data_IF_157669171600
#
_entry.id   IF_157669171600
#
_cell.length_a   1.000
_cell.length_b   1.000
_cell.length_c   1.000
_cell.angle_alpha   90.00
_cell.angle_beta   90.00
_cell.angle_gamma   90.00
#
_symmetry.space_group_name_H-M   'P 1'
#
loop_
_entity.id
_entity.type
_entity.pdbx_description
1 polymer ?
#
# COMPACT_ATOMS: atom_id res chain seq x y z
N UNK A 1 -47.53 -33.21 -54.73
CA UNK A 1 -47.83 -31.90 -55.28
C UNK A 1 -48.40 -30.45 -54.17
N UNK A 2 -47.65 -29.24 -53.94
CA UNK A 2 -46.95 -28.64 -54.59
C UNK A 2 -46.55 -28.14 -52.97
N UNK A 3 -45.39 -28.48 -52.27
CA UNK A 3 -44.70 -27.91 -51.56
C UNK A 3 -43.80 -25.97 -52.01
N UNK A 4 -43.83 -24.64 -51.68
CA UNK A 4 -42.90 -24.24 -51.66
C UNK A 4 -43.01 -23.26 -50.14
N UNK A 5 -41.86 -22.45 -49.71
CA UNK A 5 -40.51 -22.66 -49.90
C UNK A 5 -39.95 -21.63 -49.01
N UNK A 6 -38.68 -21.79 -48.50
CA UNK A 6 -37.49 -20.94 -48.41
C UNK A 6 -37.26 -19.39 -48.21
N UNK A 7 -36.88 -19.11 -46.92
CA UNK A 7 -35.56 -18.71 -46.98
C UNK A 7 -35.63 -18.01 -45.58
N UNK A 8 -34.44 -18.27 -45.24
CA UNK A 8 -32.88 -17.95 -45.11
C UNK A 8 -32.34 -16.70 -44.39
N UNK A 9 -32.32 -16.44 -43.21
CA UNK A 9 -30.61 -15.64 -42.49
C UNK A 9 -30.25 -15.98 -41.25
N UNK A 10 -29.25 -16.95 -41.31
CA UNK A 10 -29.09 -17.35 -40.38
C UNK A 10 -27.51 -16.52 -39.79
N UNK A 11 -27.72 -15.39 -38.99
CA UNK A 11 -27.41 -14.41 -38.44
C UNK A 11 -25.64 -14.49 -37.64
N UNK A 12 -24.81 -15.21 -38.37
CA UNK A 12 -23.30 -15.59 -37.38
C UNK A 12 -22.75 -14.29 -37.26
N UNK A 13 -22.51 -13.76 -36.23
CA UNK A 13 -21.33 -12.56 -35.79
C UNK A 13 -20.12 -13.36 -35.62
N UNK A 14 -19.49 -14.09 -36.56
CA UNK A 14 -17.99 -14.06 -36.95
C UNK A 14 -17.04 -13.39 -37.52
N UNK A 15 -17.20 -11.66 -36.75
CA UNK A 15 -16.13 -10.94 -37.61
C UNK A 15 -15.87 -9.95 -36.06
N UNK A 16 -16.24 -10.06 -35.02
CA UNK A 16 -15.14 -9.39 -33.53
C UNK A 16 -14.42 -9.66 -33.00
N UNK A 17 -14.20 -10.90 -32.81
CA UNK A 17 -13.16 -11.44 -32.02
C UNK A 17 -11.77 -11.30 -32.40
N UNK A 18 -11.39 -11.02 -33.59
CA UNK A 18 -9.93 -11.26 -34.51
C UNK A 18 -8.74 -9.86 -33.89
N UNK A 19 -9.84 -8.65 -33.57
CA UNK A 19 -9.16 -7.51 -33.34
C UNK A 19 -8.88 -7.02 -31.93
N UNK A 20 -9.06 -8.00 -31.01
CA UNK A 20 -8.71 -7.32 -29.67
C UNK A 20 -7.99 -8.09 -29.20
N UNK A 21 -6.84 -8.85 -30.05
CA UNK A 21 -5.77 -9.67 -29.64
C UNK A 21 -4.75 -8.76 -30.51
N UNK A 22 -4.78 -7.94 -30.71
CA UNK A 22 -3.34 -7.13 -31.56
C UNK A 22 -3.07 -6.11 -30.40
N UNK A 23 -3.92 -5.66 -29.74
CA UNK A 23 -3.65 -4.50 -28.69
C UNK A 23 -2.72 -5.04 -27.28
N UNK A 24 -3.27 -6.25 -26.81
CA UNK A 24 -2.26 -6.44 -25.90
C UNK A 24 -0.83 -6.54 -25.70
N UNK A 25 -0.22 -7.12 -26.68
CA UNK A 25 1.13 -7.01 -27.45
C UNK A 25 1.87 -5.58 -27.31
N UNK A 26 1.15 -4.10 -27.22
CA UNK A 26 2.34 -3.29 -27.60
C UNK A 26 2.09 -2.55 -26.37
N UNK A 27 1.62 -3.11 -25.04
CA UNK A 27 1.65 -2.15 -23.72
C UNK A 27 2.70 -2.77 -22.95
N UNK A 28 2.99 -4.12 -22.80
CA UNK A 28 4.44 -4.74 -22.35
C UNK A 28 5.66 -4.44 -22.04
N UNK A 29 6.01 -3.76 -23.09
CA UNK A 29 7.62 -3.13 -23.49
C UNK A 29 8.02 -1.23 -22.83
N UNK A 30 6.98 -0.99 -21.95
CA UNK A 30 6.80 0.13 -21.36
C UNK A 30 7.43 0.40 -19.94
N UNK A 31 7.77 -0.76 -19.10
CA UNK A 31 7.64 -1.16 -17.78
C UNK A 31 9.31 -1.42 -17.19
N UNK A 32 10.39 -1.65 -17.70
CA UNK A 32 11.70 -2.43 -17.49
C UNK A 32 12.63 -1.06 -17.42
N UNK A 33 12.50 0.09 -18.05
CA UNK A 33 13.47 1.17 -17.44
C UNK A 33 13.59 1.45 -16.10
N UNK A 34 13.51 0.41 -15.36
CA UNK A 34 13.65 0.75 -13.71
C UNK A 34 15.18 1.59 -14.14
N UNK A 35 15.27 2.47 -13.59
CA UNK A 35 16.38 3.10 -13.05
C UNK A 35 17.21 2.65 -11.89
N UNK A 36 18.21 1.94 -12.48
CA UNK A 36 19.18 1.59 -11.35
C UNK A 36 19.96 3.32 -11.02
N UNK A 37 19.23 3.82 -9.90
CA UNK A 37 19.73 4.88 -9.37
C UNK A 37 20.70 4.03 -8.45
N UNK A 38 22.09 3.98 -9.01
CA UNK A 38 22.98 3.54 -8.23
C UNK A 38 23.00 3.80 -6.86
N UNK A 39 22.55 2.66 -5.60
CA UNK A 39 22.40 3.24 -4.33
C UNK A 39 23.44 3.96 -3.76
N UNK A 40 23.82 5.08 -4.44
CA UNK A 40 24.98 5.82 -3.76
C UNK A 40 24.94 5.70 -2.71
N UNK A 41 25.57 5.08 -1.27
CA UNK A 41 25.46 4.86 -0.52
C UNK A 41 25.50 6.12 0.39
N UNK A 42 24.43 6.71 1.10
CA UNK A 42 24.39 7.93 1.77
C UNK A 42 25.32 7.84 3.00
N UNK A 43 25.89 8.66 2.75
CA UNK A 43 26.76 8.81 4.39
C UNK A 43 26.40 9.59 5.29
N UNK A 44 26.45 9.29 6.64
CA UNK A 44 25.64 9.36 7.76
C UNK A 44 25.78 11.42 7.67
N UNK A 45 24.43 11.84 8.08
CA UNK A 45 24.56 13.67 8.28
C UNK A 45 24.85 13.53 9.97
N UNK A 46 25.93 14.19 10.77
CA UNK A 46 26.51 13.73 12.12
C UNK A 46 26.05 15.61 12.74
N UNK A 47 25.24 15.59 13.83
CA UNK A 47 25.21 16.96 14.85
C UNK A 47 26.90 16.77 16.02
N UNK A 48 27.08 18.08 15.70
CA UNK A 48 28.35 18.31 16.00
C UNK A 48 28.12 18.88 17.70
N UNK A 49 28.57 18.26 18.87
CA UNK A 49 28.10 19.27 20.25
C UNK A 49 29.92 19.61 20.02
N UNK A 50 30.44 20.78 20.15
CA UNK A 50 31.91 21.16 20.74
C UNK A 50 31.99 21.67 22.08
N UNK A 51 32.84 21.87 22.31
CA UNK A 51 33.48 22.08 24.18
C UNK A 51 34.92 22.33 24.10
N UNK A 52 35.36 23.70 24.63
CA UNK A 52 36.49 24.17 24.75
C UNK A 52 36.36 24.21 26.12
N UNK A 53 37.50 23.38 27.15
CA UNK A 53 37.77 23.63 28.75
C UNK A 53 38.26 24.65 28.75
N UNK A 54 38.52 25.35 30.22
CA UNK A 54 39.43 26.37 30.23
C UNK A 54 40.87 26.22 29.56
N UNK A 55 41.69 26.95 29.43
CA UNK A 55 42.88 27.32 28.78
C UNK A 55 42.99 26.91 27.44
N UNK A 56 41.70 26.46 26.83
CA UNK A 56 41.43 26.19 25.45
C UNK A 56 40.90 26.74 24.31
N UNK A 57 40.29 28.29 24.91
CA UNK A 57 40.29 29.25 24.43
C UNK A 57 40.41 29.72 23.30
N UNK A 58 41.95 30.00 22.55
CA UNK A 58 42.66 30.01 21.91
C UNK A 58 42.56 29.05 20.46
N UNK A 59 41.72 27.82 21.02
CA UNK A 59 41.61 26.86 19.91
C UNK A 59 40.23 27.07 19.21
N UNK A 60 40.27 26.27 18.29
CA UNK A 60 39.14 26.49 17.22
C UNK A 60 37.63 26.62 17.64
N UNK A 61 36.87 27.36 17.38
CA UNK A 61 35.63 27.57 17.72
C UNK A 61 34.95 26.51 16.62
N UNK A 62 33.58 26.29 17.11
CA UNK A 62 32.72 25.54 16.44
C UNK A 62 32.68 25.19 15.05
N UNK A 63 32.73 26.72 14.70
CA UNK A 63 32.82 27.28 13.18
C UNK A 63 33.00 26.98 12.36
N UNK A 64 34.63 27.01 12.67
CA UNK A 64 35.92 26.77 12.16
C UNK A 64 36.09 25.57 11.97
N UNK A 65 35.67 24.35 13.20
CA UNK A 65 36.29 23.11 13.12
C UNK A 65 35.30 22.80 12.07
N UNK A 66 34.22 23.07 11.56
CA UNK A 66 32.95 22.64 11.46
C UNK A 66 33.43 22.77 9.39
N UNK A 67 33.77 23.88 9.14
CA UNK A 67 34.77 24.43 8.33
C UNK A 67 35.92 23.64 7.49
N UNK A 68 36.83 23.60 8.44
CA UNK A 68 37.74 22.48 8.29
C UNK A 68 37.78 20.86 8.08
N UNK A 69 37.14 20.32 8.70
CA UNK A 69 36.24 19.27 8.71
C UNK A 69 34.99 19.09 6.98
N UNK A 70 34.25 20.02 7.06
CA UNK A 70 33.91 20.57 5.47
C UNK A 70 35.03 20.37 4.19
N UNK A 71 36.07 21.31 4.81
CA UNK A 71 36.77 21.46 3.03
C UNK A 71 37.63 20.07 3.13
N UNK A 72 38.33 19.31 4.66
CA UNK A 72 38.90 18.07 4.37
C UNK A 72 38.28 16.98 3.78
N UNK A 73 36.63 17.10 3.81
CA UNK A 73 36.31 15.86 3.09
C UNK A 73 35.21 16.39 2.07
N UNK A 74 35.53 17.43 1.50
CA UNK A 74 35.31 17.74 0.31
C UNK A 74 33.45 17.75 0.64
N UNK A 75 32.93 17.68 1.24
CA UNK A 75 30.99 17.60 1.40
C UNK A 75 30.49 18.30 2.90
N UNK A 76 29.33 18.30 2.84
CA UNK A 76 28.69 18.92 4.23
C UNK A 76 27.98 18.06 5.06
N UNK A 77 29.09 17.01 5.98
CA UNK A 77 28.48 16.14 6.76
C UNK A 77 27.37 16.62 7.88
N UNK A 78 27.60 17.92 8.24
CA UNK A 78 26.86 18.28 9.91
C UNK A 78 25.58 18.42 9.34
N UNK A 79 24.46 18.81 10.11
CA UNK A 79 23.24 18.65 9.68
C UNK A 79 22.54 19.55 11.61
N UNK A 80 21.71 19.90 11.40
CA UNK A 80 21.17 19.84 12.82
C UNK A 80 20.37 18.99 13.72
N UNK A 81 20.44 18.95 14.69
CA UNK A 81 20.11 17.91 15.70
C UNK A 81 19.30 16.83 15.07
N UNK A 82 17.70 17.43 14.36
CA UNK A 82 16.59 16.80 13.86
C UNK A 82 17.11 16.24 12.76
N UNK A 83 17.86 16.59 12.37
CA UNK A 83 17.97 15.95 10.74
C UNK A 83 19.35 15.08 10.83
N UNK A 84 19.87 14.95 12.01
CA UNK A 84 21.30 14.10 11.93
C UNK A 84 20.61 12.74 11.92
N UNK A 85 21.88 11.80 11.37
CA UNK A 85 21.34 10.73 11.88
C UNK A 85 22.00 10.24 13.20
N UNK A 86 23.19 10.43 13.62
CA UNK A 86 24.38 10.67 14.63
C UNK A 86 24.74 11.90 15.34
N UNK A 87 25.28 11.49 15.92
CA UNK A 87 25.81 12.56 17.45
C UNK A 87 26.83 12.73 17.80
N UNK A 88 28.06 13.90 17.28
CA UNK A 88 29.09 13.54 17.74
C UNK A 88 29.68 14.47 18.75
N UNK A 89 30.11 13.94 20.03
CA UNK A 89 30.47 15.40 20.96
C UNK A 89 32.22 14.99 21.00
N UNK A 90 32.87 16.43 20.90
CA UNK A 90 33.67 16.21 20.59
C UNK A 90 34.03 17.47 21.69
N UNK A 91 35.56 17.24 22.54
CA UNK A 91 35.87 18.30 23.59
C UNK A 91 37.87 18.40 23.13
N UNK A 92 38.35 19.78 23.75
CA UNK A 92 39.70 19.74 23.77
C UNK A 92 40.34 20.89 25.32
N UNK A 93 40.86 20.10 25.86
CA UNK A 93 41.71 20.80 26.88
C UNK A 93 42.88 20.64 27.07
N UNK A 94 43.42 21.37 28.10
CA UNK A 94 45.01 20.93 28.24
C UNK A 94 45.28 19.76 29.11
N UNK A 95 46.06 19.10 28.57
CA UNK A 95 46.98 18.20 29.64
C UNK A 95 46.99 18.32 30.58
N UNK A 96 46.78 16.90 31.86
CA UNK A 96 46.85 17.01 33.41
C UNK A 96 48.40 17.62 33.27
N UNK A 97 49.14 17.30 32.99
CA UNK A 97 50.73 17.93 32.88
C UNK A 97 51.10 18.81 33.08
N UNK A 98 50.33 20.07 32.55
CA UNK A 98 50.11 21.29 31.75
C UNK A 98 50.79 21.57 30.30
N UNK A 99 51.34 20.51 29.75
CA UNK A 99 52.60 19.94 28.54
C UNK A 99 51.62 19.57 27.32
N UNK A 100 51.08 20.10 26.62
CA UNK A 100 50.33 19.76 25.50
C UNK A 100 48.77 19.53 25.70
N UNK A 101 48.07 18.58 25.00
CA UNK A 101 46.83 18.61 25.01
C UNK A 101 45.84 17.45 24.76
N UNK A 102 44.42 17.46 25.18
CA UNK A 102 43.91 16.50 25.35
C UNK A 102 42.80 16.26 24.66
N UNK A 103 42.37 15.07 23.39
CA UNK A 103 41.28 16.00 22.73
C UNK A 103 40.30 14.27 23.14
N UNK A 104 39.09 14.73 23.18
CA UNK A 104 37.90 13.64 23.66
C UNK A 104 36.86 13.36 22.96
N UNK A 105 37.21 12.58 21.97
CA UNK A 105 35.38 12.55 20.82
C UNK A 105 34.54 10.91 21.31
N UNK A 106 33.42 11.37 20.84
CA UNK A 106 32.62 10.09 21.06
C UNK A 106 31.63 10.40 20.02
N UNK A 107 31.28 8.88 19.17
CA UNK A 107 30.18 9.15 18.46
C UNK A 107 28.99 8.17 19.04
N UNK A 108 27.72 8.71 19.30
CA UNK A 108 26.15 7.73 18.97
C UNK A 108 25.40 8.03 18.27
N UNK A 109 24.67 6.74 18.18
CA UNK A 109 23.38 7.15 17.51
C UNK A 109 22.38 8.34 17.51
N UNK A 110 21.48 8.60 16.55
CA UNK A 110 20.72 9.54 17.88
C UNK A 110 19.98 8.71 18.43
N UNK A 111 20.01 8.17 18.92
CA UNK A 111 18.91 7.31 20.20
C UNK A 111 20.28 7.36 21.07
N UNK A 112 21.34 7.69 21.16
CA UNK A 112 22.31 7.96 22.25
C UNK A 112 22.86 6.07 22.41
N UNK A 113 22.73 5.33 21.66
CA UNK A 113 23.58 4.60 21.56
C UNK A 113 25.04 4.21 21.12
N UNK A 114 26.37 4.13 22.21
CA UNK A 114 27.65 4.51 21.63
C UNK A 114 27.81 3.35 20.76
N UNK A 115 28.74 4.57 19.09
CA UNK A 115 29.30 3.80 18.54
C UNK A 115 30.94 3.87 18.41
N UNK A 116 31.32 4.80 18.89
CA UNK A 116 32.73 4.72 19.38
C UNK A 116 33.09 5.67 20.33
N UNK A 117 34.11 6.28 20.91
CA UNK A 117 35.39 6.92 21.87
C UNK A 117 36.14 6.61 21.55
N UNK A 118 37.18 7.42 21.35
CA UNK A 118 38.88 8.22 21.40
C UNK A 118 38.89 9.00 22.10
N UNK A 119 40.15 8.81 22.59
CA UNK A 119 41.00 9.86 24.11
C UNK A 119 42.34 10.14 22.65
N UNK A 120 42.73 11.16 22.77
CA UNK A 120 43.67 11.46 21.75
C UNK A 120 44.48 12.61 22.73
N UNK A 121 45.84 12.35 22.98
CA UNK A 121 47.22 13.04 23.63
C UNK A 121 48.05 13.63 22.56
N UNK A 122 48.03 15.29 22.47
CA UNK A 122 48.67 16.00 21.69
C UNK A 122 50.04 16.16 22.31
N UNK A 123 51.37 16.02 21.80
CA UNK A 123 52.45 16.36 22.56
C UNK A 123 52.95 18.02 22.68
N UNK A 124 52.00 18.64 21.16
CA UNK A 124 52.40 20.23 20.81
C UNK A 124 51.99 20.91 22.19
N UNK A 125 52.85 22.23 21.64
CA UNK A 125 52.57 23.14 22.63
C UNK A 125 51.13 24.09 22.67
N UNK A 126 51.19 24.10 20.71
CA UNK A 126 50.38 25.09 20.38
C UNK A 126 48.83 24.74 20.14
N UNK A 127 48.39 25.28 19.85
CA UNK A 127 46.75 24.51 19.80
C UNK A 127 46.65 24.85 18.40
N UNK A 128 47.41 25.29 17.56
CA UNK A 128 47.18 24.56 15.96
C UNK A 128 47.19 23.39 15.71
N UNK A 129 48.19 22.79 16.40
CA UNK A 129 48.90 21.42 16.28
C UNK A 129 47.77 20.47 16.39
N UNK A 130 46.88 20.94 17.54
CA UNK A 130 46.16 20.25 18.13
C UNK A 130 44.94 20.01 17.14
N UNK A 131 44.25 21.21 16.76
CA UNK A 131 43.39 21.54 16.35
C UNK A 131 43.38 20.48 14.41
N UNK A 132 44.98 20.80 13.86
CA UNK A 132 44.93 19.48 13.11
C UNK A 132 44.56 18.24 12.96
N UNK A 133 44.88 17.75 14.33
CA UNK A 133 44.73 16.67 14.55
C UNK A 133 43.10 16.04 15.27
N UNK A 134 42.75 17.12 15.52
CA UNK A 134 41.20 16.83 16.00
C UNK A 134 40.44 16.96 14.98
N UNK A 135 40.58 18.12 13.79
CA UNK A 135 39.87 18.45 12.45
C UNK A 135 40.18 17.02 11.82
N UNK A 136 41.02 15.92 11.92
CA UNK A 136 41.79 14.70 10.88
C UNK A 136 40.87 13.49 12.04
N UNK A 137 41.07 13.54 13.25
CA UNK A 137 39.54 12.32 13.89
C UNK A 137 38.69 12.11 13.29
N UNK A 138 38.02 14.04 13.70
CA UNK A 138 36.36 14.11 13.40
C UNK A 138 36.01 13.52 11.93
N UNK A 139 37.02 14.16 10.87
CA UNK A 139 36.88 13.59 9.67
C UNK A 139 36.76 12.36 9.63
N UNK A 140 37.62 11.38 9.88
CA UNK A 140 37.32 9.87 9.92
C UNK A 140 36.28 9.38 10.70
N UNK A 141 35.52 9.84 12.03
CA UNK A 141 34.33 9.25 12.51
C UNK A 141 33.45 9.50 11.85
N UNK A 142 33.63 10.98 11.16
CA UNK A 142 32.01 11.33 10.26
C UNK A 142 32.00 10.55 9.49
N UNK A 143 33.10 9.56 8.39
CA UNK A 143 33.21 8.62 7.59
C UNK A 143 33.03 7.63 8.06
N UNK A 144 32.71 7.16 8.71
CA UNK A 144 31.90 5.62 9.29
C UNK A 144 31.00 5.37 8.85
N UNK A 145 30.87 4.57 8.05
CA UNK A 145 29.76 3.79 7.57
C UNK A 145 28.46 3.47 8.43
N UNK A 146 27.23 3.04 7.83
CA UNK A 146 26.15 3.15 8.88
C UNK A 146 26.29 0.98 9.29
N UNK A 147 26.19 1.06 10.67
CA UNK A 147 26.07 -0.12 11.14
C UNK A 147 25.20 -1.41 10.87
N UNK A 148 25.12 -2.36 10.53
CA UNK A 148 24.04 -3.07 10.06
C UNK A 148 22.95 -3.24 10.48
N UNK A 149 23.08 -2.66 12.17
CA UNK A 149 21.27 -2.34 13.13
C UNK A 149 20.77 -1.14 12.37
N UNK A 150 21.92 -0.04 12.23
CA UNK A 150 21.19 1.45 11.96
C UNK A 150 20.67 1.21 10.63
N UNK A 151 21.27 0.72 9.40
CA UNK A 151 20.63 0.03 8.12
C UNK A 151 18.92 -0.87 7.94
N UNK A 152 19.11 -1.74 9.26
CA UNK A 152 17.58 -2.16 9.38
C UNK A 152 16.72 -1.32 9.76
N UNK A 153 17.48 -0.48 11.29
CA UNK A 153 16.34 0.09 11.36
C UNK A 153 15.31 1.11 10.63
N UNK A 154 16.24 1.62 9.21
CA UNK A 154 16.22 3.02 8.99
C UNK A 154 15.50 2.22 7.52
N UNK A 155 15.33 0.73 7.52
CA UNK A 155 14.81 0.25 6.41
C UNK A 155 13.79 0.00 6.91
N UNK A 156 13.95 -0.42 7.78
CA UNK A 156 11.87 -0.51 8.70
C UNK A 156 11.16 0.60 8.66
N UNK A 157 11.73 1.95 9.44
CA UNK A 157 11.37 3.14 9.61
C UNK A 157 10.70 3.15 7.65
N UNK A 158 11.60 2.99 6.83
CA UNK A 158 11.40 3.08 5.40
C UNK A 158 10.41 2.40 4.99
N UNK A 159 10.34 0.90 5.43
CA UNK A 159 9.52 0.40 5.02
C UNK A 159 8.19 0.38 5.69
N UNK A 160 7.95 0.89 7.10
CA UNK A 160 6.50 1.16 7.61
C UNK A 160 6.26 2.33 7.23
N UNK A 161 7.12 3.28 6.51
CA UNK A 161 6.44 4.37 5.93
C UNK A 161 5.90 4.01 4.19
N UNK A 162 6.34 3.06 3.47
CA UNK A 162 5.76 2.85 2.28
C UNK A 162 3.95 2.60 2.27
N UNK A 163 3.37 2.86 1.20
CA UNK A 163 2.46 2.36 1.08
C UNK A 163 2.03 1.37 0.45
N UNK A 164 1.27 0.27 0.69
CA UNK A 164 1.11 -1.00 0.11
C UNK A 164 0.00 -1.32 -0.72
N UNK A 165 -0.22 -1.45 -2.15
CA UNK A 165 -1.64 -1.30 -2.38
C UNK A 165 -1.51 -2.83 -3.30
N UNK A 166 -2.32 -3.49 -2.89
CA UNK A 166 -2.88 -4.64 -3.04
C UNK A 166 -3.96 -4.75 -4.26
N UNK A 167 -4.29 -5.58 -5.15
CA UNK A 167 -4.95 -5.60 -6.19
C UNK A 167 -5.60 -7.66 -5.70
N UNK A 168 -6.79 -7.30 -6.12
CA UNK A 168 -7.55 -8.79 -5.67
C UNK A 168 -8.67 -9.07 -6.72
N UNK A 169 -8.50 -10.54 -7.05
CA UNK A 169 -9.56 -11.04 -7.92
C UNK A 169 -9.67 -12.57 -7.46
N UNK A 170 -11.27 -12.91 -8.27
CA UNK A 170 -11.73 -14.13 -7.32
C UNK A 170 -13.48 -14.08 -7.96
N UNK A 171 -13.49 -15.40 -7.53
CA UNK A 171 -15.18 -15.99 -8.07
C UNK A 171 -15.34 -15.05 -6.95
N UNK A 172 -16.79 -15.38 -6.47
CA UNK A 172 -18.11 -14.87 -5.40
C UNK A 172 -18.82 -15.25 -5.68
N UNK A 173 -19.63 -15.57 -4.69
CA UNK A 173 -21.15 -16.00 -4.10
C UNK A 173 -21.82 -14.80 -3.22
N UNK A 174 -22.95 -14.50 -4.12
CA UNK A 174 -23.71 -13.77 -3.31
C UNK A 174 -25.29 -14.83 -2.72
N UNK A 175 -25.44 -14.96 -1.40
CA UNK A 175 -26.35 -15.04 -0.96
C UNK A 175 -27.35 -14.64 -0.18
N UNK A 176 -28.99 -14.52 -0.56
CA UNK A 176 -29.87 -13.53 -0.30
C UNK A 176 -30.55 -14.32 1.13
N UNK A 177 -31.52 -13.29 1.91
CA UNK A 177 -32.44 -13.82 2.82
C UNK A 177 -33.36 -14.99 2.63
N UNK A 178 -33.76 -15.06 1.26
CA UNK A 178 -34.31 -16.02 0.41
C UNK A 178 -33.91 -17.52 0.25
N UNK A 179 -32.10 -17.57 0.74
CA UNK A 179 -31.61 -18.53 0.15
C UNK A 179 -31.40 -19.29 -1.49
N UNK A 180 -31.31 -17.58 -1.91
CA UNK A 180 -31.20 -17.78 -3.21
C UNK A 180 -29.51 -17.44 -3.47
N UNK A 181 -28.81 -18.63 -4.35
CA UNK A 181 -27.66 -17.87 -4.35
C UNK A 181 -27.31 -17.42 -5.99
N UNK A 182 -26.24 -16.22 -6.32
CA UNK A 182 -26.07 -16.02 -7.60
C UNK A 182 -24.74 -15.87 -7.26
N UNK A 183 -24.31 -16.33 -8.45
CA UNK A 183 -22.48 -16.48 -8.75
C UNK A 183 -22.33 -14.73 -9.28
N UNK A 184 -20.81 -15.33 -9.03
CA UNK A 184 -20.50 -13.17 -9.30
C UNK A 184 -18.89 -13.36 -9.23
N UNK A 185 -18.55 -12.22 -9.31
CA UNK A 185 -16.79 -11.81 -9.53
C UNK A 185 -16.42 -10.55 -8.29
N UNK A 186 -15.36 -11.05 -7.81
CA UNK A 186 -14.74 -9.89 -7.02
C UNK A 186 -13.70 -9.32 -6.87
N UNK A 187 -13.55 -8.46 -7.30
CA UNK A 187 -12.41 -7.28 -7.48
C UNK A 187 -12.12 -6.05 -6.35
N UNK A 188 -11.11 -6.34 -6.13
CA UNK A 188 -10.83 -5.35 -4.67
C UNK A 188 -9.39 -4.15 -5.01
N UNK A 189 -9.23 -3.56 -4.40
CA UNK A 189 -8.22 -2.62 -3.76
C UNK A 189 -8.06 -2.17 -2.68
N UNK A 190 -7.01 -3.13 -2.08
CA UNK A 190 -6.63 -1.95 -0.86
C UNK A 190 -5.45 -1.36 -0.48
N UNK A 191 -5.69 -0.68 0.10
CA UNK A 191 -4.50 0.64 0.18
C UNK A 191 -4.47 0.82 2.07
N UNK A 192 -2.58 0.50 2.37
CA UNK A 192 -2.74 -0.07 3.46
C UNK A 192 -1.32 1.42 3.75
N UNK A 193 -1.87 1.94 4.76
CA UNK A 193 -0.47 3.34 4.96
C UNK A 193 -0.25 2.89 6.26
N UNK A 194 1.17 3.32 6.29
CA UNK A 194 1.98 3.12 7.34
C UNK A 194 1.71 3.24 9.07
N UNK A 195 0.30 4.43 8.92
CA UNK A 195 0.23 5.24 10.64
C UNK A 195 -1.31 4.87 10.29
N UNK A 196 -2.34 4.69 9.37
CA UNK A 196 -3.30 4.73 9.35
C UNK A 196 -3.81 3.66 9.14
N UNK A 197 -5.87 3.24 8.88
CA UNK A 197 -6.37 2.23 8.95
C UNK A 197 -6.12 1.58 7.53
N UNK A 198 -5.82 0.44 7.07
CA UNK A 198 -5.89 -0.11 5.47
C UNK A 198 -7.28 0.37 5.13
N UNK A 199 -7.54 1.35 3.71
CA UNK A 199 -8.32 1.44 3.07
C UNK A 199 -8.71 0.30 2.04
N UNK A 200 -10.28 0.06 2.04
CA UNK A 200 -10.63 -1.25 0.68
C UNK A 200 -11.39 -0.37 -0.55
N UNK A 201 -11.51 -0.47 -1.15
CA UNK A 201 -12.15 -0.30 -2.43
C UNK A 201 -12.42 -1.77 -3.64
N UNK A 202 -14.15 -2.04 -3.45
CA UNK A 202 -14.33 -3.33 -4.23
C UNK A 202 -15.36 -3.35 -4.70
N UNK A 203 -15.13 -4.17 -5.63
CA UNK A 203 -16.23 -4.25 -6.72
C UNK A 203 -17.09 -5.54 -7.10
N UNK A 204 -18.08 -6.38 -6.49
CA UNK A 204 -18.74 -7.25 -6.56
C UNK A 204 -19.91 -6.88 -7.92
N UNK A 205 -19.73 -7.73 -8.94
CA UNK A 205 -20.51 -8.32 -9.81
C UNK A 205 -21.68 -9.63 -9.50
N UNK A 206 -22.33 -10.07 -9.73
CA UNK A 206 -23.06 -10.66 -9.77
C UNK A 206 -24.43 -11.02 -10.54
N UNK A 207 -25.03 -12.20 -11.07
CA UNK A 207 -25.87 -12.62 -12.30
C UNK A 207 -26.37 -13.57 -11.52
N UNK A 208 -27.88 -13.18 -12.04
CA UNK A 208 -28.98 -14.96 -11.48
C UNK A 208 -29.75 -14.59 -12.47
N UNK A 209 -30.45 -15.93 -12.87
CA UNK A 209 -31.29 -16.30 -13.88
C UNK A 209 -32.25 -16.79 -13.19
N UNK A 210 -33.80 -16.54 -13.36
CA UNK A 210 -35.09 -17.46 -13.23
C UNK A 210 -35.68 -17.62 -14.27
N UNK A 211 -36.68 -18.50 -13.59
CA UNK A 211 -38.11 -18.84 -14.76
C UNK A 211 -38.98 -19.02 -14.37
N UNK A 212 -40.00 -18.33 -14.81
CA UNK A 212 -41.59 -17.51 -14.35
C UNK A 212 -42.35 -19.30 -14.44
N UNK A 213 -43.38 -19.68 -14.18
CA UNK A 213 -44.32 -20.68 -14.55
C UNK A 213 -44.82 -20.29 -15.62
N UNK A 214 -44.91 -19.50 -16.11
CA UNK A 214 -45.27 -19.18 -17.53
C UNK A 214 -44.36 -19.52 -18.43
N UNK A 215 -43.09 -19.74 -18.55
CA UNK A 215 -42.02 -20.18 -18.83
C UNK A 215 -41.43 -19.23 -19.37
N UNK A 216 -41.72 -18.06 -19.20
CA UNK A 216 -40.59 -16.75 -19.17
C UNK A 216 -38.97 -16.89 -18.31
N UNK A 217 -37.96 -16.37 -19.68
CA UNK A 217 -36.75 -16.54 -18.31
C UNK A 217 -36.50 -14.97 -18.44
N UNK A 218 -36.04 -14.64 -17.59
CA UNK A 218 -35.33 -12.93 -16.71
C UNK A 218 -34.20 -13.64 -16.72
N UNK A 219 -33.10 -12.26 -16.27
CA UNK A 219 -31.79 -12.34 -15.98
C UNK A 219 -32.00 -10.86 -15.19
N UNK A 220 -30.59 -11.20 -14.41
CA UNK A 220 -30.74 -9.82 -13.24
C UNK A 220 -29.23 -9.65 -12.51
N UNK A 221 -28.87 -9.07 -13.19
CA UNK A 221 -27.69 -8.34 -12.63
C UNK A 221 -27.59 -7.34 -12.05
N UNK A 222 -26.40 -7.77 -10.62
CA UNK A 222 -26.26 -6.54 -9.73
C UNK A 222 -24.53 -6.51 -9.32
N UNK A 223 -24.36 -5.06 -9.76
CA UNK A 223 -23.28 -4.44 -9.19
C UNK A 223 -23.23 -3.60 -8.06
N UNK A 224 -22.06 -3.70 -7.38
CA UNK A 224 -21.62 -3.70 -5.77
C UNK A 224 -20.59 -2.95 -5.92
N UNK A 225 -20.58 -1.38 -5.18
CA UNK A 225 -19.34 -0.60 -5.02
C UNK A 225 -18.96 -0.64 -3.73
N UNK A 226 -18.27 -1.10 -3.10
CA UNK A 226 -18.22 -0.87 -1.36
C UNK A 226 -16.83 -0.39 -1.24
N UNK A 227 -16.98 1.17 -0.42
CA UNK A 227 -15.12 1.67 0.55
C UNK A 227 -15.38 1.68 1.75
N UNK A 228 -14.59 0.81 2.17
CA UNK A 228 -14.35 0.48 3.45
C UNK A 228 -12.86 0.57 4.43
N UNK A 229 -13.34 0.76 5.49
CA UNK A 229 -12.00 0.94 6.79
C UNK A 229 -11.64 -0.61 7.28
N UNK A 230 -10.61 -0.84 7.83
CA UNK A 230 -9.99 -1.87 8.41
C UNK A 230 -9.51 -1.52 9.37
N UNK A 231 -10.20 -1.52 10.37
CA UNK A 231 -9.70 -1.09 12.06
C UNK A 231 -8.73 -2.32 12.90
N UNK A 232 -9.29 -3.37 12.55
CA UNK A 232 -9.09 -4.57 13.46
C UNK A 232 -8.18 -5.57 12.09
N UNK A 233 -7.28 -5.44 12.56
CA UNK A 233 -5.74 -6.52 11.64
C UNK A 233 -5.51 -7.27 12.75
N UNK A 234 -5.14 -8.52 12.11
CA UNK A 234 -3.88 -9.78 12.94
C UNK A 234 -3.63 -10.18 11.92
N UNK A 235 -1.77 -10.28 12.31
CA UNK A 235 -0.86 -10.96 11.55
C UNK A 235 -0.73 -12.50 12.67
N UNK A 236 -0.60 -13.71 11.51
CA UNK A 236 0.23 -15.00 12.29
C UNK A 236 0.99 -15.49 10.92
N UNK A 237 2.16 -15.41 10.95
CA UNK A 237 3.07 -16.24 10.36
C UNK A 237 2.78 -15.29 8.94
N UNK A 238 2.40 -16.52 8.16
CA UNK A 238 1.88 -16.50 6.63
C UNK A 238 0.02 -15.63 6.38
N UNK A 239 -0.24 -15.62 7.22
CA UNK A 239 -1.75 -15.26 7.63
C UNK A 239 -1.67 -14.24 8.17
N UNK A 240 -2.95 -13.37 7.56
CA UNK A 240 -3.45 -11.95 7.99
C UNK A 240 -4.51 -11.80 7.48
N UNK A 241 -5.61 -11.61 8.66
CA UNK A 241 -7.16 -11.81 9.13
C UNK A 241 -7.27 -10.16 9.52
N UNK A 242 -8.39 -9.65 8.71
CA UNK A 242 -8.58 -8.68 8.67
C UNK A 242 -10.16 -8.15 8.77
N UNK A 243 -10.92 -7.23 9.25
CA UNK A 243 -12.29 -7.35 9.54
C UNK A 243 -12.50 -5.31 9.01
N UNK A 244 -13.30 -5.14 8.25
CA UNK A 244 -13.93 -3.85 7.40
C UNK A 244 -15.25 -3.51 7.59
N UNK A 245 -15.14 -2.22 7.69
CA UNK A 245 -16.97 -2.05 7.39
C UNK A 245 -16.83 -0.61 6.43
N UNK A 246 -18.03 -0.07 6.31
CA UNK A 246 -18.40 1.22 5.29
C UNK A 246 -19.47 0.92 4.40
N UNK A 247 -19.97 2.09 4.00
CA UNK A 247 -20.56 2.48 3.23
C UNK A 247 -20.65 1.47 1.55
N UNK A 248 -21.63 1.33 1.00
CA UNK A 248 -21.94 0.63 -0.52
C UNK A 248 -23.13 1.21 -1.10
N UNK A 249 -22.43 0.96 -2.23
CA UNK A 249 -23.80 1.11 -3.52
C UNK A 249 -24.19 -0.20 -4.17
N UNK A 250 -25.12 -0.13 -4.57
CA UNK A 250 -25.88 -1.64 -5.57
C UNK A 250 -26.53 -1.26 -6.64
N UNK A 251 -26.13 -1.21 -8.04
CA UNK A 251 -27.13 -1.23 -8.88
C UNK A 251 -27.71 -2.46 -9.24
N UNK A 252 -28.47 -2.35 -9.51
CA UNK A 252 -29.75 -3.84 -10.25
C UNK A 252 -29.72 -3.09 -11.66
N UNK A 253 -29.86 -4.33 -12.52
CA UNK A 253 -30.37 -4.32 -14.05
C UNK A 253 -30.74 -5.78 -13.95
N UNK A 254 -32.15 -5.61 -14.67
CA UNK A 254 -32.63 -6.51 -15.01
C UNK A 254 -32.92 -6.90 -16.77
N UNK A 255 -33.02 -7.44 -17.33
CA UNK A 255 -33.95 -7.82 -18.46
C UNK A 255 -34.32 -9.61 -18.75
N UNK A 256 -35.58 -9.72 -19.56
CA UNK A 256 -35.94 -10.89 -19.47
C UNK A 256 -36.59 -11.06 -21.05
N UNK A 257 -36.87 -12.37 -21.60
CA UNK A 257 -37.42 -12.64 -22.89
C UNK A 257 -39.06 -13.53 -22.52
N UNK A 258 -39.80 -12.85 -23.26
CA UNK A 258 -40.98 -13.72 -23.61
C UNK A 258 -42.25 -12.81 -22.07
N UNK A 259 -41.75 -11.63 -22.85
CA UNK A 259 -42.72 -10.58 -21.79
C UNK A 259 -43.62 -9.52 -22.93
N UNK A 260 -44.76 -9.41 -23.09
CA UNK A 260 -45.46 -8.32 -23.70
C UNK A 260 -44.91 -7.26 -24.10
N UNK A 261 -43.54 -6.81 -23.09
CA UNK A 261 -42.75 -5.48 -23.37
C UNK A 261 -41.77 -5.62 -22.82
N UNK A 262 -40.32 -5.81 -23.56
CA UNK A 262 -39.22 -5.71 -22.63
C UNK A 262 -38.75 -4.50 -21.92
N UNK A 263 -38.76 -4.17 -20.53
CA UNK A 263 -38.63 -3.15 -19.95
C UNK A 263 -36.92 -3.45 -19.34
N UNK A 264 -36.09 -2.41 -19.30
CA UNK A 264 -34.74 -2.75 -18.91
C UNK A 264 -35.00 -2.03 -17.83
N UNK A 265 -35.18 -2.29 -16.52
CA UNK A 265 -34.83 -1.61 -15.22
C UNK A 265 -33.39 -1.78 -14.70
N UNK A 266 -33.13 0.14 -14.75
CA UNK A 266 -31.91 0.17 -13.51
C UNK A 266 -32.47 0.89 -12.39
N UNK A 267 -31.97 0.30 -11.29
CA UNK A 267 -32.69 0.90 -10.21
C UNK A 267 -30.73 1.05 -9.21
N UNK A 268 -30.56 1.77 -8.20
CA UNK A 268 -29.69 1.85 -7.12
C UNK A 268 -30.36 1.72 -5.75
N UNK A 269 -29.57 1.10 -4.83
CA UNK A 269 -29.40 1.17 -3.59
C UNK A 269 -28.45 1.47 -2.96
N UNK A 270 -28.67 2.53 -1.43
CA UNK A 270 -27.41 2.76 -0.99
C UNK A 270 -28.06 1.54 0.45
N UNK A 271 -26.11 1.46 1.05
CA UNK A 271 -26.20 0.63 2.00
C UNK A 271 -24.86 0.27 2.87
N UNK A 272 -24.80 -0.51 3.80
CA UNK A 272 -23.67 -0.85 4.89
C UNK A 272 -23.41 -2.01 4.42
N UNK A 273 -21.77 -2.22 4.72
CA UNK A 273 -21.65 -3.66 5.05
C UNK A 273 -20.44 -3.76 5.91
N UNK A 274 -20.46 -4.87 6.59
CA UNK A 274 -19.31 -5.30 7.32
C UNK A 274 -18.51 -7.01 6.69
N UNK A 275 -17.27 -7.02 6.22
CA UNK A 275 -16.52 -8.03 6.02
C UNK A 275 -15.69 -8.34 6.60
N UNK A 276 -15.11 -9.71 6.60
CA UNK A 276 -14.05 -10.05 6.86
C UNK A 276 -13.18 -10.97 6.00
N UNK A 277 -11.93 -10.39 6.27
CA UNK A 277 -10.61 -10.81 4.94
C UNK A 277 -9.97 -11.90 5.68
N UNK A 278 -9.22 -12.88 5.05
CA UNK A 278 -8.18 -13.87 5.30
C UNK A 278 -7.32 -13.81 4.16
N UNK A 279 -5.97 -13.47 4.73
CA UNK A 279 -5.04 -13.50 3.19
C UNK A 279 -3.87 -14.75 3.72
N UNK A 280 -3.27 -15.46 2.83
CA UNK A 280 -2.16 -16.57 3.08
C UNK A 280 -1.28 -16.23 1.96
N UNK A 281 -0.40 -16.11 2.39
CA UNK A 281 1.11 -15.37 1.08
C UNK A 281 1.63 -17.10 1.24
N UNK A 282 1.41 -17.11 -0.54
CA UNK A 282 1.95 -17.93 -1.29
C UNK A 282 3.23 -17.90 -1.86
N UNK A 283 3.62 -16.71 -2.31
CA UNK A 283 5.12 -16.03 -2.45
C UNK A 283 4.88 -14.80 -1.96
N UNK A 284 6.30 -13.85 -2.34
CA UNK A 284 6.60 -12.30 -2.41
C UNK A 284 5.31 -11.12 -2.72
N UNK A 285 4.85 -11.84 -4.05
CA UNK A 285 3.84 -10.58 -4.09
C UNK A 285 2.33 -11.53 -4.52
N UNK A 286 2.01 -12.84 -3.98
CA UNK A 286 1.07 -13.59 -4.40
C UNK A 286 0.36 -14.08 -3.27
N UNK A 287 -0.23 -13.70 -2.85
CA UNK A 287 -1.23 -14.33 -2.13
C UNK A 287 -2.87 -14.94 -2.15
N UNK A 288 -3.18 -16.07 -1.71
CA UNK A 288 -4.28 -16.63 -1.86
C UNK A 288 -5.51 -15.53 -0.66
N UNK A 289 -6.77 -15.08 -1.26
CA UNK A 289 -7.60 -14.47 -0.23
C UNK A 289 -9.09 -15.55 -0.04
N UNK A 290 -9.63 -15.27 0.74
CA UNK A 290 -11.05 -15.42 1.21
C UNK A 290 -11.66 -14.28 2.13
N UNK A 291 -12.74 -13.92 1.70
CA UNK A 291 -13.34 -13.07 2.43
C UNK A 291 -15.43 -13.33 2.51
N UNK A 292 -15.58 -13.15 3.73
CA UNK A 292 -17.02 -13.03 4.00
C UNK A 292 -17.65 -11.88 4.68
N UNK A 293 -18.47 -11.57 3.96
CA UNK A 293 -19.76 -10.52 4.00
C UNK A 293 -20.76 -10.72 4.41
N UNK A 294 -21.33 -9.34 4.97
CA UNK A 294 -22.84 -9.01 5.19
C UNK A 294 -22.88 -7.69 5.15
N UNK A 295 -23.92 -7.59 3.49
CA UNK A 295 -24.42 -6.08 3.59
C UNK A 295 -25.69 -5.78 3.56
N UNK A 296 -26.05 -4.77 4.15
CA UNK A 296 -27.44 -4.29 4.78
C UNK A 296 -27.85 -3.13 3.97
N UNK A 297 -29.19 -3.17 3.25
CA UNK A 297 -29.55 -1.79 2.56
C UNK A 297 -31.23 -1.81 2.82
N UNK A 298 -31.51 -0.77 3.16
CA UNK A 298 -32.36 -0.39 3.89
C UNK A 298 -33.43 -0.41 2.94
N UNK A 299 -33.16 -0.32 1.80
CA UNK A 299 -34.44 0.32 0.45
C UNK A 299 -34.35 -1.18 -0.22
N UNK A 300 -35.77 -1.72 -0.48
CA UNK A 300 -36.45 -2.77 -0.87
C UNK A 300 -36.22 -2.04 -3.01
N UNK A 301 -35.41 -2.76 -3.23
CA UNK A 301 -36.38 -3.01 -4.81
C UNK A 301 -37.41 -4.08 -5.40
N UNK A 302 -38.51 -3.86 -6.44
CA UNK A 302 -39.17 -4.43 -6.70
C UNK A 302 -39.27 -4.91 -8.32
N UNK A 303 -38.29 -5.96 -8.86
CA UNK A 303 -38.88 -5.92 -10.13
C UNK A 303 -40.54 -6.61 -10.38
N UNK A 304 -40.90 -5.70 -11.16
CA UNK A 304 -42.00 -5.79 -11.84
C UNK A 304 -42.06 -5.94 -12.74
N UNK A 305 -42.95 -6.79 -14.14
CA UNK A 305 -43.28 -6.70 -15.25
C UNK A 305 -44.73 -6.94 -15.28
N UNK A 306 -45.21 -6.43 -16.33
CA UNK A 306 -46.34 -6.14 -16.86
C UNK A 306 -46.38 -7.76 -17.77
N UNK A 307 -47.54 -8.99 -17.63
CA UNK A 307 -48.30 -9.70 -18.24
C UNK A 307 -48.93 -9.50 -19.64
N UNK A 308 -49.17 -10.06 -20.33
CA UNK A 308 -49.98 -10.14 -21.37
C UNK A 308 -51.33 -9.68 -21.30
N UNK A 309 -51.48 -9.88 -20.26
CA UNK A 309 -52.92 -8.84 -20.01
C UNK A 309 -52.97 -7.55 -19.33
N UNK A 310 -51.30 -7.44 -19.04
CA UNK A 310 -50.79 -5.86 -18.55
C UNK A 310 -51.26 -5.53 -17.20
N UNK A 311 -51.06 -6.65 -16.44
CA UNK A 311 -51.26 -6.79 -14.86
C UNK A 311 -49.70 -6.86 -14.17
N UNK A 312 -48.56 -5.81 -13.42
CA UNK A 312 -47.87 -5.65 -13.00
C UNK A 312 -48.16 -6.86 -12.25
N UNK A 313 -46.71 -7.87 -11.98
CA UNK A 313 -46.27 -8.90 -11.68
C UNK A 313 -44.96 -8.93 -10.83
N UNK A 314 -44.83 -9.08 -9.68
CA UNK A 314 -43.45 -9.27 -9.24
C UNK A 314 -42.35 -9.95 -9.46
N UNK A 315 -41.02 -10.45 -10.11
CA UNK A 315 -40.84 -11.36 -10.16
C UNK A 315 -39.39 -11.58 -9.27
N UNK A 316 -39.33 -10.39 -8.39
CA UNK A 316 -37.86 -10.67 -7.71
C UNK A 316 -37.99 -9.34 -6.64
N UNK A 317 -37.76 -9.42 -5.28
CA UNK A 317 -38.02 -8.38 -4.29
C UNK A 317 -36.40 -8.72 -3.54
N UNK A 318 -35.59 -7.59 -3.76
CA UNK A 318 -34.53 -7.29 -3.24
C UNK A 318 -34.35 -7.54 -1.44
N UNK A 319 -33.52 -8.33 -0.85
CA UNK A 319 -33.39 -8.67 0.38
C UNK A 319 -33.02 -7.40 1.00
N UNK A 320 -33.12 -6.91 2.56
CA UNK A 320 -32.77 -6.26 3.32
C UNK A 320 -31.44 -6.74 3.43
N UNK A 321 -30.95 -7.80 4.16
CA UNK A 321 -29.51 -8.39 4.48
C UNK A 321 -29.07 -9.67 3.62
N UNK A 322 -27.94 -9.40 2.45
CA UNK A 322 -27.33 -10.16 2.16
C UNK A 322 -25.97 -10.63 2.55
N UNK A 323 -25.64 -11.98 2.06
CA UNK A 323 -24.45 -12.49 2.25
C UNK A 323 -23.17 -12.57 1.40
N UNK A 324 -22.14 -12.63 1.40
CA UNK A 324 -21.67 -12.70 0.22
C UNK A 324 -19.95 -13.67 0.61
N UNK A 325 -19.61 -14.10 -0.04
CA UNK A 325 -18.26 -14.94 -0.20
C UNK A 325 -17.47 -15.07 -1.34
N UNK A 326 -16.37 -14.48 -1.15
CA UNK A 326 -15.77 -14.77 -2.68
C UNK A 326 -14.50 -15.07 -2.04
N UNK A 327 -13.30 -16.06 -3.06
CA UNK A 327 -11.81 -16.35 -2.55
C UNK A 327 -11.28 -16.48 -4.04
N UNK A 328 -10.14 -16.18 -3.96
CA UNK A 328 -8.87 -15.87 -5.34
C UNK A 328 -7.41 -15.83 -4.87
N UNK A 329 -7.12 -14.70 -5.67
CA UNK A 329 -6.04 -14.24 -5.74
C UNK A 329 -5.65 -12.84 -5.68
N UNK A 330 -4.77 -12.45 -4.81
CA UNK A 330 -4.18 -11.39 -4.65
C UNK A 330 -2.79 -10.85 -4.76
N UNK A 331 -2.09 -9.50 -5.52
CA UNK A 331 -1.13 -9.08 -5.85
C UNK A 331 -0.85 -7.82 -5.28
N UNK A 332 0.50 -8.04 -4.82
CA UNK A 332 1.05 -6.66 -4.26
C UNK A 332 1.54 -6.12 -5.29
N UNK A 333 1.13 -4.98 -5.82
CA UNK A 333 1.51 -3.45 -6.49
C UNK A 333 2.94 -2.77 -6.48
N UNK A 334 3.14 -2.50 -5.20
CA UNK A 334 3.83 -1.85 -4.41
C UNK A 334 3.54 -1.44 -2.71
#
# INVERSE_FOLDING_TARGET
MLLPGASGDCYRPRAMLARLLGACAAFSMLALSTIASGEESRRALVSLEWTRAPGAETCLSEAELVEDVEVTLHRRPFAPRNAADRLLRASIARSESGTGWTARTSLSTSRGEPLGARDITIAGESCEEASEAIVLAISLMVELPFTTVELEERRRVEEAARWHLQGRLGPAVVVEQTMSAAAGANFGLVLTPARAWPVALDLLASLRSGVNPESSRYWFASTMIGLSVCPLSANWSNLHLAACAGPEITTFTGWGGGFARNRLGLSSTFGAWVRSDVTYELAHRLRLFGSLGIVATPQRFELTFADDQGVDRSLHRTSFVSATFALGLAVELF
#
